data_IF_439119013739
#
_entry.id   IF_439119013739
#
_cell.length_a   1.000
_cell.length_b   1.000
_cell.length_c   1.000
_cell.angle_alpha   90.00
_cell.angle_beta   90.00
_cell.angle_gamma   90.00
#
_symmetry.space_group_name_H-M   'P 1'
#
loop_
_entity.id
_entity.type
_entity.pdbx_description
1 polymer ?
#
# COMPACT_ATOMS: atom_id res chain seq x y z
N UNK A 1 -0.93 -10.22 6.93
CA UNK A 1 -1.34 -9.70 7.91
C UNK A 1 -0.92 -9.83 9.21
N UNK A 2 -0.59 -9.34 10.27
CA UNK A 2 -0.56 -9.71 11.81
C UNK A 2 -2.05 -8.56 12.58
N UNK A 3 -2.06 -9.32 13.43
CA UNK A 3 -3.07 -8.39 14.84
C UNK A 3 -2.57 -7.40 15.47
N UNK A 4 -2.78 -6.53 15.59
CA UNK A 4 -2.15 -5.90 16.99
C UNK A 4 -3.27 -5.96 18.06
N UNK A 5 -2.47 -5.84 19.11
CA UNK A 5 -2.95 -6.44 20.22
C UNK A 5 -2.89 -5.50 21.39
N UNK A 6 -1.44 -4.40 21.25
CA UNK A 6 -1.69 -3.51 21.93
C UNK A 6 -1.37 -2.19 20.92
N UNK A 7 -1.92 -1.06 21.17
CA UNK A 7 -2.10 -0.30 20.82
C UNK A 7 -1.49 1.33 21.44
N UNK A 8 -0.19 1.92 21.22
CA UNK A 8 0.10 2.90 21.94
C UNK A 8 0.65 4.92 20.77
N UNK A 9 0.12 5.13 21.20
CA UNK A 9 0.33 6.84 20.38
C UNK A 9 -0.55 6.69 19.09
N UNK A 10 -0.53 7.83 18.56
CA UNK A 10 -1.10 8.24 17.63
C UNK A 10 -0.63 7.85 16.23
N UNK A 11 0.18 7.02 15.83
CA UNK A 11 0.59 6.38 14.58
C UNK A 11 -0.45 5.47 13.70
N UNK A 12 -1.44 5.25 14.97
CA UNK A 12 -2.41 4.09 14.60
C UNK A 12 -3.76 4.63 13.94
N UNK A 13 -3.56 5.95 13.96
CA UNK A 13 -4.70 6.84 13.35
C UNK A 13 -4.45 6.55 11.94
N UNK A 14 -3.16 6.26 11.14
CA UNK A 14 -2.89 6.30 9.81
C UNK A 14 -2.29 5.19 9.53
N UNK A 15 -1.98 4.19 10.12
CA UNK A 15 -1.61 2.72 10.35
C UNK A 15 -2.54 1.85 10.13
N UNK A 16 -2.64 0.62 9.52
CA UNK A 16 -3.21 -1.04 9.72
C UNK A 16 -4.19 -0.74 9.09
N UNK A 17 -5.17 -1.64 8.94
CA UNK A 17 -6.43 -1.85 8.21
C UNK A 17 -7.72 -2.43 9.70
N UNK A 18 -8.87 -1.48 9.57
CA UNK A 18 -9.72 -2.65 10.34
C UNK A 18 -10.42 -3.53 9.75
N UNK A 19 -10.29 -4.74 10.38
CA UNK A 19 -11.33 -5.92 10.01
C UNK A 19 -12.05 -6.15 11.22
N UNK A 20 -13.53 -6.03 11.12
CA UNK A 20 -14.29 -6.94 12.32
C UNK A 20 -13.78 -6.19 13.82
N UNK A 21 -14.05 -5.37 13.56
CA UNK A 21 -13.39 -3.93 14.98
C UNK A 21 -11.76 -4.55 15.63
N UNK A 22 -11.14 -5.43 14.54
CA UNK A 22 -9.97 -5.51 15.04
C UNK A 22 -9.05 -4.74 14.26
N UNK A 23 -7.95 -4.27 14.63
CA UNK A 23 -6.68 -3.69 13.69
C UNK A 23 -5.31 -4.57 13.37
N UNK A 24 -5.07 -4.68 11.61
CA UNK A 24 -4.25 -5.66 11.44
C UNK A 24 -3.25 -4.54 10.69
N UNK A 25 -2.16 -5.44 10.37
CA UNK A 25 -1.28 -4.86 10.13
C UNK A 25 -0.63 -5.65 8.70
N UNK A 26 -0.39 -4.67 7.45
CA UNK A 26 0.31 -5.24 6.69
C UNK A 26 1.80 -5.60 6.68
N UNK A 27 2.48 -6.35 5.94
CA UNK A 27 4.20 -6.71 5.98
C UNK A 27 4.99 -5.29 6.37
N UNK A 28 4.62 -4.36 5.68
CA UNK A 28 5.63 -2.93 5.23
C UNK A 28 5.29 -2.53 5.93
N UNK A 29 4.24 -2.02 7.11
CA UNK A 29 3.70 -1.47 8.23
C UNK A 29 4.54 -2.17 9.32
N UNK A 30 4.43 -3.62 9.51
CA UNK A 30 5.35 -4.59 10.65
C UNK A 30 6.90 -3.82 10.44
N UNK A 31 7.21 -3.89 9.41
CA UNK A 31 8.61 -3.58 9.06
C UNK A 31 8.82 -2.46 9.48
N UNK A 32 8.23 -1.15 8.63
CA UNK A 32 8.46 0.31 9.44
C UNK A 32 8.79 0.40 10.73
N UNK A 33 7.66 0.06 11.62
CA UNK A 33 6.90 0.20 12.94
C UNK A 33 7.78 -0.38 13.40
N UNK A 34 8.79 -1.73 13.25
CA UNK A 34 9.52 -2.46 13.74
C UNK A 34 11.05 -1.44 14.01
N UNK A 35 11.27 -1.11 12.51
CA UNK A 35 12.52 -0.47 12.32
C UNK A 35 12.58 0.94 13.02
N UNK A 36 11.53 1.81 13.19
CA UNK A 36 11.33 2.75 14.34
C UNK A 36 11.20 2.33 15.98
N UNK A 37 11.19 1.46 16.25
CA UNK A 37 10.69 0.63 17.57
C UNK A 37 9.42 1.20 18.01
N UNK A 38 8.82 1.29 17.00
CA UNK A 38 7.22 1.35 17.34
C UNK A 38 6.18 0.23 17.51
N UNK A 39 6.78 -0.83 17.26
CA UNK A 39 6.04 -2.29 17.12
C UNK A 39 7.31 -3.40 17.59
N UNK A 40 6.43 -4.06 18.39
CA UNK A 40 7.41 -5.55 19.10
C UNK A 40 6.33 -6.28 18.00
N UNK A 41 6.90 -7.43 17.20
CA UNK A 41 6.41 -8.73 16.50
C UNK A 41 6.71 -9.63 17.88
N UNK A 42 5.50 -11.01 17.90
CA UNK A 42 5.63 -12.07 18.20
C UNK A 42 5.39 -13.20 17.09
N UNK A 43 5.93 -13.79 17.58
CA UNK A 43 5.46 -15.49 16.60
C UNK A 43 4.73 -16.51 17.34
N UNK A 44 4.12 -17.49 16.63
CA UNK A 44 2.76 -18.46 17.20
C UNK A 44 3.73 -19.02 18.54
N UNK A 45 4.90 -18.44 18.90
CA UNK A 45 5.37 -19.64 20.22
C UNK A 45 5.92 -18.22 21.14
N UNK A 46 5.43 -17.03 20.94
CA UNK A 46 5.22 -15.98 21.71
C UNK A 46 6.80 -15.43 21.82
N UNK A 47 7.52 -15.82 20.81
CA UNK A 47 8.91 -14.80 20.67
C UNK A 47 9.19 -14.31 19.72
N UNK A 48 10.08 -13.01 20.66
CA UNK A 48 9.99 -11.59 19.86
C UNK A 48 11.12 -11.91 18.19
N UNK A 49 10.27 -11.86 17.16
CA UNK A 49 10.95 -12.07 15.51
C UNK A 49 11.84 -10.71 16.00
N UNK A 50 12.94 -10.92 15.60
CA UNK A 50 13.97 -10.17 15.01
C UNK A 50 13.84 -9.13 13.58
N UNK A 51 14.82 -7.98 13.43
CA UNK A 51 14.48 -7.32 12.31
C UNK A 51 14.74 -7.96 10.83
N UNK A 52 15.46 -8.75 11.19
CA UNK A 52 16.16 -9.49 9.83
C UNK A 52 15.39 -10.34 9.73
N UNK A 53 14.37 -10.87 10.05
CA UNK A 53 13.05 -12.04 9.90
C UNK A 53 12.09 -11.46 9.79
N UNK A 54 12.10 -10.36 10.04
CA UNK A 54 10.58 -9.24 9.37
C UNK A 54 11.28 -8.76 8.30
N UNK A 55 12.57 -8.17 7.78
CA UNK A 55 12.69 -7.89 6.40
C UNK A 55 12.90 -9.03 5.21
N UNK A 56 13.46 -10.50 6.26
CA UNK A 56 13.42 -11.68 4.93
C UNK A 56 11.76 -11.43 4.44
N UNK A 57 10.42 -11.37 5.99
CA UNK A 57 9.34 -11.51 5.53
C UNK A 57 8.66 -10.15 4.48
N UNK A 58 9.43 -9.63 4.19
CA UNK A 58 9.38 -7.95 3.55
C UNK A 58 9.24 -8.35 2.10
N UNK A 59 10.61 -8.75 2.03
CA UNK A 59 11.59 -9.10 0.67
C UNK A 59 10.49 -10.37 0.23
N UNK A 60 9.51 -11.45 0.99
CA UNK A 60 9.42 -12.57 0.72
C UNK A 60 7.64 -11.90 -0.01
N UNK A 61 7.73 -12.61 -1.53
CA UNK A 61 6.22 -12.22 -2.01
C UNK A 61 4.98 -12.78 -1.42
N UNK A 62 5.30 -14.20 -0.83
CA UNK A 62 4.21 -14.65 -0.54
C UNK A 62 3.20 -13.60 1.05
N UNK A 63 3.69 -12.77 1.32
CA UNK A 63 2.94 -11.71 2.21
C UNK A 63 2.56 -10.75 1.32
N UNK A 64 2.49 -10.88 0.34
CA UNK A 64 1.89 -9.68 -0.75
C UNK A 64 2.75 -8.30 -0.54
N UNK A 65 4.01 -8.54 -0.41
CA UNK A 65 5.18 -7.40 -0.02
C UNK A 65 6.12 -7.90 -1.22
N UNK A 66 6.68 -6.43 -1.81
CA UNK A 66 8.20 -7.43 -2.43
C UNK A 66 9.49 -5.73 -1.38
N UNK A 67 10.72 -6.41 -1.56
CA UNK A 67 11.63 -5.28 -0.81
C UNK A 67 11.43 -4.00 -1.27
N UNK A 68 11.01 -4.08 -2.85
CA UNK A 68 10.76 -2.36 -3.60
C UNK A 68 9.64 -1.82 -2.57
N UNK A 69 8.35 -2.19 -2.66
CA UNK A 69 7.21 -1.73 -2.28
C UNK A 69 7.27 -1.45 -0.65
N UNK A 70 8.31 -1.93 0.06
CA UNK A 70 8.76 -1.70 1.19
C UNK A 70 9.58 -0.42 1.07
N UNK A 71 10.73 -0.74 0.65
CA UNK A 71 11.57 1.05 0.29
C UNK A 71 10.58 2.24 0.10
N UNK A 72 9.48 1.50 -1.32
CA UNK A 72 8.57 2.70 -1.18
C UNK A 72 7.78 3.21 0.08
N UNK A 73 7.39 2.21 0.86
CA UNK A 73 6.55 2.48 1.74
C UNK A 73 7.53 3.20 2.99
N UNK A 74 8.27 2.53 2.83
CA UNK A 74 9.18 3.57 3.95
C UNK A 74 9.67 4.85 3.61
N UNK A 75 10.04 5.08 2.70
CA UNK A 75 10.73 6.45 2.49
C UNK A 75 9.36 7.14 2.80
N UNK A 76 7.82 6.80 1.59
CA UNK A 76 6.40 7.99 1.74
C UNK A 76 6.36 7.99 3.56
N UNK A 77 6.14 7.01 4.47
CA UNK A 77 6.14 7.02 5.34
C UNK A 77 7.06 7.91 6.22
N UNK A 78 8.37 8.15 6.03
CA UNK A 78 9.32 8.55 6.65
C UNK A 78 8.92 10.33 6.33
N UNK A 79 8.24 10.61 5.06
CA UNK A 79 8.01 11.91 4.86
C UNK A 79 6.59 12.04 5.85
N UNK A 80 5.75 11.20 6.71
CA UNK A 80 4.70 11.82 6.83
C UNK A 80 3.33 11.35 6.16
N UNK A 81 3.75 11.28 5.01
CA UNK A 81 2.80 10.77 4.35
C UNK A 81 1.55 9.55 5.09
N UNK A 82 0.36 9.56 4.59
CA UNK A 82 -0.78 8.25 4.80
C UNK A 82 -0.44 7.79 3.60
N UNK A 83 -0.42 6.35 3.99
CA UNK A 83 0.04 5.11 2.67
C UNK A 83 -1.09 4.17 2.86
N UNK A 84 -2.03 4.19 1.73
CA UNK A 84 -2.94 2.63 1.78
C UNK A 84 -2.49 1.73 1.09
N UNK A 85 -2.77 0.59 1.10
CA UNK A 85 -2.43 -0.27 -0.36
C UNK A 85 -3.73 -0.10 -1.63
N UNK A 86 -3.40 0.14 -2.59
CA UNK A 86 -4.22 0.40 -3.69
C UNK A 86 -5.30 -1.21 -3.81
N UNK A 87 -6.06 -0.65 -3.87
CA UNK A 87 -7.65 -1.94 -3.67
C UNK A 87 -7.62 -1.95 -2.39
N UNK A 88 -7.38 -2.15 -1.32
CA UNK A 88 -7.94 -2.71 -0.36
C UNK A 88 -8.39 -1.36 0.62
N UNK A 89 -9.47 -1.76 1.46
CA UNK A 89 -10.38 -0.90 1.99
C UNK A 89 -9.80 -0.76 3.02
N UNK A 90 -9.63 0.66 3.98
CA UNK A 90 -9.24 0.98 5.09
C UNK A 90 -10.17 0.63 6.27
N UNK A 91 -11.30 0.00 6.21
CA UNK A 91 -12.24 -0.79 7.08
C UNK A 91 -12.97 -1.76 6.62
N UNK A 92 -13.32 -3.22 7.09
CA UNK A 92 -14.43 -3.95 6.47
C UNK A 92 -15.10 -4.18 7.86
N UNK A 93 -16.52 -3.81 7.93
CA UNK A 93 -17.08 -4.89 8.48
C UNK A 93 -18.56 -5.56 8.08
N UNK A 94 -18.40 -6.85 8.57
CA UNK A 94 -19.31 -8.13 7.82
C UNK A 94 -20.59 -7.22 8.02
N UNK A 95 -21.18 -7.46 7.33
CA UNK A 95 -22.76 -7.69 6.95
C UNK A 95 -22.96 -8.85 7.53
N UNK A 96 -23.80 -9.04 8.41
CA UNK A 96 -24.40 -10.52 8.57
C UNK A 96 -25.13 -11.71 7.25
N UNK A 97 -23.89 -12.47 6.84
CA UNK A 97 -23.92 -12.85 5.73
C UNK A 97 -24.98 -14.49 6.58
N UNK A 98 -25.94 -15.13 6.02
CA UNK A 98 -26.36 -16.24 6.56
C UNK A 98 -25.18 -17.22 5.99
N UNK A 99 -24.95 -18.13 7.33
CA UNK A 99 -24.20 -19.34 7.52
C UNK A 99 -24.00 -20.56 5.72
N UNK A 100 -25.14 -19.97 5.01
CA UNK A 100 -24.86 -20.85 3.66
C UNK A 100 -24.81 -20.25 2.21
N UNK A 101 -23.32 -19.47 2.23
CA UNK A 101 -22.68 -19.66 1.36
C UNK A 101 -21.24 -19.61 1.56
N UNK A 102 -20.84 -20.47 0.44
CA UNK A 102 -19.96 -21.30 0.29
C UNK A 102 -18.59 -19.86 0.42
N UNK A 103 -17.49 -19.95 1.46
CA UNK A 103 -16.57 -18.92 1.85
C UNK A 103 -15.52 -18.89 0.76
N UNK A 104 -15.84 -18.92 -0.91
CA UNK A 104 -15.02 -18.55 -1.84
C UNK A 104 -14.96 -17.11 -1.93
N UNK A 105 -15.59 -16.15 -1.87
CA UNK A 105 -16.12 -15.23 -2.91
C UNK A 105 -14.89 -13.72 -2.47
N UNK A 106 -14.34 -14.09 -1.02
CA UNK A 106 -12.74 -13.19 -0.52
C UNK A 106 -11.72 -14.00 -1.55
N UNK A 107 -11.32 -14.69 -2.00
CA UNK A 107 -10.36 -15.11 -3.09
C UNK A 107 -10.40 -14.33 -4.20
N UNK A 108 -11.37 -14.78 -4.63
CA UNK A 108 -11.76 -14.61 -6.20
C UNK A 108 -11.54 -13.28 -6.66
N UNK A 109 -12.12 -12.25 -5.51
CA UNK A 109 -12.30 -10.88 -5.83
C UNK A 109 -11.07 -10.09 -5.52
N UNK A 110 -10.31 -10.68 -4.01
CA UNK A 110 -8.48 -10.21 -4.38
C UNK A 110 -8.17 -10.87 -5.44
N UNK A 111 -7.73 -11.57 -5.99
CA UNK A 111 -7.22 -11.89 -7.18
C UNK A 111 -7.41 -11.51 -8.55
N UNK A 112 -8.37 -11.08 -9.14
CA UNK A 112 -9.36 -10.46 -9.97
C UNK A 112 -8.94 -8.68 -9.58
N UNK A 113 -9.07 -8.21 -8.11
CA UNK A 113 -8.15 -7.13 -8.26
C UNK A 113 -6.94 -6.61 -8.14
N UNK A 114 -5.82 -8.04 -8.29
CA UNK A 114 -4.66 -7.65 -8.43
C UNK A 114 -4.28 -7.65 -9.69
N UNK A 115 -4.99 -8.39 -10.58
CA UNK A 115 -4.65 -8.27 -12.21
C UNK A 115 -4.88 -6.94 -12.86
N UNK A 116 -6.75 -6.48 -12.04
CA UNK A 116 -6.80 -4.78 -12.55
C UNK A 116 -5.35 -4.15 -12.03
N UNK A 117 -4.56 -4.04 -10.92
CA UNK A 117 -3.59 -3.02 -10.74
C UNK A 117 -2.59 -3.25 -11.52
N UNK A 118 -2.16 -4.27 -12.40
CA UNK A 118 -1.12 -4.40 -12.88
C UNK A 118 -1.17 -4.38 -14.45
N UNK A 119 -0.38 -3.56 -15.11
CA UNK A 119 0.01 -3.13 -16.66
C UNK A 119 1.29 -3.31 -16.87
N UNK A 120 1.70 -4.56 -17.82
CA UNK A 120 2.71 -5.52 -18.04
C UNK A 120 3.87 -5.38 -16.75
N UNK A 121 5.21 -4.38 -16.64
CA UNK A 121 6.13 -4.52 -15.70
C UNK A 121 5.50 -3.37 -14.72
N UNK A 122 4.37 -2.82 -14.70
CA UNK A 122 4.32 -1.21 -13.71
C UNK A 122 2.77 -1.96 -13.03
N UNK A 123 3.02 -1.66 -11.94
CA UNK A 123 1.87 -2.01 -10.78
C UNK A 123 1.56 -1.04 -9.64
N UNK A 124 0.26 -0.94 -9.76
CA UNK A 124 0.27 0.47 -9.19
C UNK A 124 -0.51 -0.13 -7.00
N UNK A 125 0.21 0.71 -6.33
CA UNK A 125 1.01 -0.25 -5.29
C UNK A 125 0.48 0.19 -3.91
N UNK A 126 0.14 1.77 -3.64
CA UNK A 126 -0.27 2.59 -2.82
C UNK A 126 -1.34 3.87 -3.26
N UNK A 127 -2.08 4.52 -2.50
CA UNK A 127 -3.10 5.04 -2.40
C UNK A 127 -2.42 6.66 -1.48
N UNK A 128 -1.89 7.54 -1.56
CA UNK A 128 -0.97 8.57 -1.02
C UNK A 128 -2.12 9.58 -0.30
N UNK A 129 -2.07 9.66 0.49
CA UNK A 129 -2.86 10.87 1.51
C UNK A 129 -1.97 12.10 2.20
N UNK A 130 -2.20 13.42 1.71
CA UNK A 130 -1.19 14.33 2.80
C UNK A 130 -1.22 14.04 4.64
N UNK A 131 -0.41 14.32 5.30
CA UNK A 131 -0.41 14.28 6.41
C UNK A 131 -1.72 14.50 6.93
N UNK A 132 -2.48 14.09 7.56
CA UNK A 132 -3.47 14.78 8.32
C UNK A 132 -4.17 14.04 9.79
N UNK A 133 -3.92 15.03 10.66
CA UNK A 133 -4.79 14.67 11.79
C UNK A 133 -6.16 14.19 11.89
N UNK A 134 -6.90 14.90 11.34
CA UNK A 134 -8.27 14.40 11.47
C UNK A 134 -8.28 13.17 10.64
N UNK A 135 -7.64 12.57 9.76
CA UNK A 135 -7.97 10.96 9.01
C UNK A 135 -8.89 10.57 9.85
N UNK A 136 -9.43 9.48 9.05
CA UNK A 136 -10.19 8.34 9.57
C UNK A 136 -10.32 6.87 8.39
N UNK A 137 -9.73 6.28 9.30
CA UNK A 137 -10.14 4.82 8.56
C UNK A 137 -10.98 4.25 7.77
N UNK A 138 -12.10 4.79 8.21
CA UNK A 138 -13.64 4.44 7.70
C UNK A 138 -13.91 5.70 6.66
N UNK A 139 -13.66 6.50 6.75
CA UNK A 139 -13.77 7.64 5.39
C UNK A 139 -12.45 8.17 5.28
N UNK A 140 -11.10 7.41 4.56
CA UNK A 140 -10.05 7.94 4.11
C UNK A 140 -10.16 9.32 3.06
N UNK A 141 -11.07 9.50 2.43
CA UNK A 141 -11.34 11.10 1.14
C UNK A 141 -10.59 10.33 0.36
N UNK A 142 -10.62 10.82 -0.52
CA UNK A 142 -10.03 10.63 -1.95
C UNK A 142 -8.20 10.60 -1.71
N UNK A 143 -7.14 9.82 -2.05
CA UNK A 143 -6.09 9.98 -2.22
C UNK A 143 -5.34 10.90 -2.89
N UNK A 144 -4.69 11.62 -2.38
CA UNK A 144 -3.73 12.98 -3.46
C UNK A 144 -3.05 12.40 -4.52
N UNK A 145 -2.40 11.22 -4.41
CA UNK A 145 -2.18 10.53 -5.53
C UNK A 145 -1.72 9.32 -5.44
N UNK A 146 -1.59 8.60 -6.22
CA UNK A 146 -1.37 7.06 -7.10
C UNK A 146 -0.07 6.43 -6.77
N UNK A 147 0.53 5.83 -6.45
CA UNK A 147 1.97 5.28 -6.57
C UNK A 147 1.83 3.72 -7.53
N UNK A 148 2.48 4.24 -8.50
CA UNK A 148 2.79 2.63 -9.27
C UNK A 148 4.37 2.46 -9.53
N UNK A 149 4.63 1.43 -8.87
CA UNK A 149 6.18 0.87 -8.83
C UNK A 149 6.10 0.31 -10.20
N UNK A 150 7.62 0.78 -10.99
CA UNK A 150 8.12 0.33 -12.38
C UNK A 150 9.30 -0.76 -11.80
N UNK A 151 9.21 -1.34 -12.71
CA UNK A 151 11.31 -1.94 -12.95
C UNK A 151 11.78 -1.56 -13.55
N UNK A 152 12.75 -2.36 -13.86
CA UNK A 152 13.79 -1.68 -14.46
C UNK A 152 13.88 -1.01 -16.11
N UNK A 153 12.81 -1.20 -16.26
CA UNK A 153 12.90 -0.23 -17.66
C UNK A 153 11.37 0.78 -17.98
N UNK A 154 11.89 1.92 -17.89
CA UNK A 154 10.45 2.98 -17.82
C UNK A 154 9.34 2.45 -18.47
N UNK A 155 8.63 2.95 -18.23
CA UNK A 155 7.11 2.31 -19.07
C UNK A 155 7.08 3.32 -19.87
N UNK A 156 6.37 2.13 -21.05
CA UNK A 156 6.60 2.69 -22.56
C UNK A 156 4.89 3.89 -22.42
N UNK A 157 4.94 4.56 -23.47
CA UNK A 157 3.77 5.84 -23.37
C UNK A 157 2.19 5.02 -23.04
N UNK A 158 2.34 4.01 -24.03
CA UNK A 158 0.84 3.47 -23.94
C UNK A 158 0.79 3.27 -22.28
N UNK A 159 1.37 2.01 -21.82
CA UNK A 159 1.52 1.59 -20.63
C UNK A 159 0.97 3.40 -19.65
N UNK A 160 1.87 4.22 -19.53
CA UNK A 160 1.45 5.31 -19.18
C UNK A 160 -0.14 5.38 -18.90
N UNK A 161 -0.40 5.54 -20.52
CA UNK A 161 -1.80 6.15 -20.83
C UNK A 161 -2.43 5.33 -20.28
N UNK A 162 -2.29 4.09 -19.71
CA UNK A 162 -3.82 2.79 -19.70
C UNK A 162 -3.60 3.41 -18.03
N UNK A 163 -2.46 3.45 -17.88
CA UNK A 163 -2.58 3.36 -15.43
C UNK A 163 -3.52 4.76 -15.65
N UNK A 164 -2.98 5.93 -16.74
CA UNK A 164 -3.77 7.28 -16.22
C UNK A 164 -5.34 7.24 -16.53
N UNK A 165 -5.43 6.45 -16.74
CA UNK A 165 -7.26 5.50 -17.34
C UNK A 165 -7.50 5.32 -16.13
N UNK A 166 -6.87 4.44 -15.75
CA UNK A 166 -7.24 3.66 -14.53
C UNK A 166 -7.34 4.31 -13.42
N UNK A 167 -6.65 5.14 -13.19
CA UNK A 167 -6.87 6.14 -12.16
C UNK A 167 -7.59 7.14 -11.61
N UNK A 168 -8.40 7.19 -12.75
CA UNK A 168 -9.93 7.86 -12.31
C UNK A 168 -9.74 9.12 -11.96
N UNK A 169 -9.22 9.56 -12.57
CA UNK A 169 -8.18 11.52 -12.42
C UNK A 169 -7.54 11.81 -10.88
N UNK A 170 -7.39 10.84 -10.32
CA UNK A 170 -5.83 11.27 -9.38
C UNK A 170 -4.74 11.02 -9.82
N UNK A 171 -4.23 11.97 -9.64
CA UNK A 171 -2.54 12.12 -9.99
C UNK A 171 -2.06 10.90 -9.71
N UNK A 172 -1.04 10.57 -11.01
CA UNK A 172 -0.37 9.43 -10.98
C UNK A 172 1.20 9.88 -11.20
N UNK A 173 1.62 8.89 -9.73
CA UNK A 173 3.29 9.08 -9.84
C UNK A 173 3.82 7.33 -9.82
N UNK A 174 4.85 7.79 -10.81
CA UNK A 174 5.73 6.57 -10.70
C UNK A 174 6.48 6.80 -9.75
N UNK A 175 7.27 5.30 -9.52
CA UNK A 175 8.23 5.26 -8.24
C UNK A 175 9.26 3.47 -9.25
N UNK A 176 10.32 4.09 -8.84
CA UNK A 176 11.31 3.47 -9.11
C UNK A 176 12.55 3.05 -7.90
N UNK A 177 12.76 1.86 -7.88
CA UNK A 177 13.49 1.15 -6.18
C UNK A 177 15.09 1.22 -6.57
N UNK A 178 16.11 1.73 -6.56
CA UNK A 178 17.29 0.69 -6.88
C UNK A 178 18.31 0.79 -5.80
N UNK A 179 18.68 -0.57 -5.80
CA UNK A 179 19.50 -0.70 -4.39
C UNK A 179 19.58 0.41 -3.71
N UNK A 180 19.59 1.77 -3.02
CA UNK A 180 19.85 2.36 -2.01
C UNK A 180 18.70 3.49 -2.07
N UNK A 181 18.53 3.87 -3.37
CA UNK A 181 17.66 5.29 -3.95
C UNK A 181 15.98 4.46 -4.47
N UNK A 182 15.26 5.31 -3.63
CA UNK A 182 13.83 5.47 -4.38
C UNK A 182 13.64 6.92 -4.50
N UNK A 183 13.37 7.00 -6.32
CA UNK A 183 13.13 7.84 -6.89
C UNK A 183 11.66 7.90 -7.52
N UNK A 184 10.85 9.30 -6.88
CA UNK A 184 9.59 9.47 -7.65
C UNK A 184 9.51 10.36 -8.94
N UNK A 185 8.59 10.17 -10.18
CA UNK A 185 8.42 10.62 -10.69
C UNK A 185 6.95 11.12 -11.42
N UNK A 186 7.16 11.60 -12.69
CA UNK A 186 5.64 12.04 -13.23
C UNK A 186 5.67 12.41 -14.95
N UNK A 187 4.45 11.98 -15.64
CA UNK A 187 4.46 12.41 -17.01
C UNK A 187 3.53 13.35 -17.05
N UNK A 188 3.82 14.99 -16.86
CA UNK A 188 2.12 15.63 -16.84
C UNK A 188 2.55 16.42 -18.24
N UNK A 189 1.04 16.08 -18.72
CA UNK A 189 0.58 16.36 -19.78
C UNK A 189 0.36 18.50 -19.99
N UNK A 190 1.04 18.36 -20.81
CA UNK A 190 1.42 20.21 -21.17
C UNK A 190 0.81 20.19 -22.49
N UNK A 191 0.06 21.30 -23.04
CA UNK A 191 -0.71 21.79 -23.72
C UNK A 191 0.68 22.75 -24.40
N UNK A 192 0.96 22.84 -25.37
CA UNK A 192 1.88 24.26 -25.88
C UNK A 192 1.15 25.14 -26.18
N UNK A 193 1.33 26.68 -26.34
CA UNK A 193 0.98 27.77 -27.04
C UNK A 193 1.00 27.36 -28.25
N UNK A 194 -0.49 27.52 -28.87
CA UNK A 194 -0.47 28.05 -30.68
C UNK A 194 -0.08 29.45 -30.45
N UNK A 195 1.43 29.08 -31.13
CA UNK A 195 1.47 30.60 -32.02
C UNK A 195 0.44 31.51 -33.01
N UNK A 196 0.38 32.72 -33.07
CA UNK A 196 -0.07 32.79 -33.77
C UNK A 196 0.27 32.81 -35.50
#
# INVERSE_FOLDING_TARGET
>A
MAQVIEKKGSLWVSTGVIRNSKLYCHIEEIGYLAQIGALVLFDEGDNVMGLKDIFTKCADRQYGCSWESFEAYRHLKSLGYIVGRQGQPWSLKHNKINPNSDSTVDTDLIAGRIEELQIGAANLIFDIHQPNSKFKKTDPGNPSFIICLVGDRPPSRKEVEDLEKKCKSVPLKFCHVSHDNVSFFSFPKVSLPVLP
#
